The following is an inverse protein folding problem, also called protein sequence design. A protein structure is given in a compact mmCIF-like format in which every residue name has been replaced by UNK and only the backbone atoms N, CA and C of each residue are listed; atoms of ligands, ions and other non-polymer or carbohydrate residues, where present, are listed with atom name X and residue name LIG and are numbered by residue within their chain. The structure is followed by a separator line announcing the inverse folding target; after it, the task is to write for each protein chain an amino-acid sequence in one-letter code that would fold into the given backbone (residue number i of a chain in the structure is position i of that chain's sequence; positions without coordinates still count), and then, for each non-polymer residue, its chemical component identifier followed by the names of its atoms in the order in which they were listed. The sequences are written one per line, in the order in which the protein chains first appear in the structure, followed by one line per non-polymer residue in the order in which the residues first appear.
data_IF_691013683122
#
_entry.id   IF_691013683122
#
_cell.length_a   1.000
_cell.length_b   1.000
_cell.length_c   1.000
_cell.angle_alpha   90.00
_cell.angle_beta   90.00
_cell.angle_gamma   90.00
#
_symmetry.space_group_name_H-M   'P 1'
#
loop_
_entity.id
_entity.type
_entity.pdbx_description
1 polymer ?
#
# COMPACT_ATOMS: atom_id res chain seq x y z
N UNK A 1 2.54 10.30 -33.05
CA UNK A 1 2.75 9.78 -31.84
C UNK A 1 4.19 9.44 -31.40
N UNK A 2 4.26 9.93 -30.17
CA UNK A 2 5.96 9.32 -29.71
C UNK A 2 6.17 7.86 -29.54
N UNK A 3 7.44 7.20 -30.22
CA UNK A 3 7.80 5.76 -29.91
C UNK A 3 8.26 6.12 -28.28
N UNK A 4 8.35 5.02 -27.82
CA UNK A 4 9.47 5.02 -26.60
C UNK A 4 10.55 4.30 -27.04
N UNK A 5 11.84 4.76 -26.84
CA UNK A 5 13.00 3.77 -27.03
C UNK A 5 13.68 4.13 -26.09
N UNK A 6 14.80 2.51 -25.93
CA UNK A 6 15.01 2.38 -24.63
C UNK A 6 16.68 2.11 -25.82
N UNK A 7 17.44 2.61 -25.05
CA UNK A 7 19.03 2.68 -25.70
C UNK A 7 18.58 3.06 -27.66
N UNK A 8 18.03 3.71 -27.81
CA UNK A 8 17.58 3.97 -29.35
C UNK A 8 16.46 2.61 -29.94
N UNK A 9 16.60 1.70 -29.18
CA UNK A 9 15.57 0.40 -29.62
C UNK A 9 14.21 1.25 -29.72
N UNK A 10 13.62 1.22 -30.67
CA UNK A 10 11.90 1.36 -30.45
C UNK A 10 11.30 0.01 -29.68
N UNK A 11 10.45 0.47 -28.36
CA UNK A 11 9.67 -0.45 -28.20
C UNK A 11 8.46 -0.58 -28.48
N UNK A 12 7.40 -1.47 -28.55
CA UNK A 12 5.99 -1.52 -28.60
C UNK A 12 5.11 -1.51 -28.08
N UNK A 13 3.81 -0.34 -28.28
CA UNK A 13 2.69 -0.40 -27.36
C UNK A 13 3.14 -1.59 -26.24
N UNK A 14 2.37 -2.79 -26.70
CA UNK A 14 3.04 -3.69 -25.99
C UNK A 14 3.50 -3.88 -24.83
N UNK A 15 4.93 -3.67 -25.36
CA UNK A 15 6.31 -4.10 -24.51
C UNK A 15 6.43 -2.90 -23.30
N UNK A 16 5.75 -1.73 -23.75
CA UNK A 16 5.75 -0.84 -22.28
C UNK A 16 4.52 -0.65 -21.54
N UNK A 17 3.68 -1.70 -21.68
CA UNK A 17 2.59 -1.84 -20.56
C UNK A 17 2.81 -3.56 -20.19
N UNK A 18 4.36 -4.29 -19.88
CA UNK A 18 4.63 -5.37 -19.75
C UNK A 18 5.36 -4.58 -18.17
N UNK A 19 5.08 -6.15 -17.51
CA UNK A 19 6.57 -5.51 -16.43
C UNK A 19 7.88 -6.09 -16.93
N UNK A 20 8.61 -4.43 -16.72
CA UNK A 20 10.15 -4.87 -17.40
C UNK A 20 10.97 -5.31 -16.10
N UNK A 21 11.43 -6.17 -16.38
CA UNK A 21 12.72 -6.86 -14.94
C UNK A 21 13.99 -5.91 -15.54
N UNK A 22 14.80 -4.99 -14.85
CA UNK A 22 16.33 -4.74 -15.51
C UNK A 22 17.22 -5.31 -13.93
N UNK A 23 18.23 -6.43 -14.48
CA UNK A 23 19.37 -6.52 -14.01
C UNK A 23 20.41 -6.12 -14.26
N UNK A 24 21.66 -6.21 -13.51
CA UNK A 24 22.67 -5.26 -13.73
C UNK A 24 23.42 -4.66 -12.36
N UNK A 25 24.71 -4.62 -12.20
CA UNK A 25 25.45 -4.36 -11.54
C UNK A 25 25.42 -2.94 -11.24
N UNK A 26 25.61 -2.77 -9.53
CA UNK A 26 26.02 -1.11 -9.83
C UNK A 26 26.46 -0.21 -10.37
N UNK A 27 26.44 0.58 -11.04
CA UNK A 27 26.70 2.25 -11.88
C UNK A 27 26.55 1.38 -13.43
N UNK A 28 25.75 0.29 -13.62
CA UNK A 28 26.04 -0.24 -14.82
C UNK A 28 24.63 0.31 -16.02
N UNK A 29 24.28 2.14 -15.61
CA UNK A 29 23.24 3.06 -16.37
C UNK A 29 21.58 2.51 -16.16
N UNK A 30 21.29 1.83 -14.88
CA UNK A 30 19.72 1.41 -14.72
C UNK A 30 19.24 2.40 -14.42
N UNK A 31 19.31 3.41 -13.61
CA UNK A 31 19.02 5.05 -12.98
C UNK A 31 18.95 5.65 -14.63
N UNK A 32 19.53 5.53 -15.25
CA UNK A 32 19.29 6.54 -16.74
C UNK A 32 18.13 5.83 -17.81
N UNK A 33 18.19 4.51 -17.70
CA UNK A 33 17.43 3.52 -18.02
C UNK A 33 15.69 4.28 -17.73
N UNK A 34 15.34 4.15 -16.34
CA UNK A 34 14.56 4.41 -16.02
C UNK A 34 14.31 6.03 -15.79
N UNK A 35 15.31 7.40 -15.97
CA UNK A 35 14.87 8.34 -16.05
C UNK A 35 14.43 8.80 -17.53
N UNK A 36 15.23 8.30 -18.64
CA UNK A 36 14.47 8.08 -19.87
C UNK A 36 13.02 7.27 -19.65
N UNK A 37 13.16 6.51 -19.59
CA UNK A 37 10.72 6.33 -18.92
C UNK A 37 10.13 6.89 -18.19
N UNK A 38 10.83 7.46 -17.24
CA UNK A 38 9.72 8.70 -16.52
C UNK A 38 9.61 9.86 -17.34
N UNK A 39 11.17 10.47 -18.17
CA UNK A 39 10.41 11.52 -18.96
C UNK A 39 9.64 11.40 -20.15
N UNK A 40 9.99 9.97 -20.76
CA UNK A 40 9.00 9.35 -22.15
C UNK A 40 7.11 9.82 -21.03
N UNK A 41 7.23 8.96 -20.15
CA UNK A 41 5.85 8.63 -19.47
C UNK A 41 4.88 10.07 -19.28
N UNK A 42 5.95 11.48 -18.53
CA UNK A 42 5.86 12.74 -18.30
C UNK A 42 5.07 13.45 -19.63
N UNK A 43 5.98 13.05 -20.62
CA UNK A 43 5.71 13.99 -21.97
C UNK A 43 4.56 13.43 -22.43
N UNK A 44 3.83 11.88 -22.20
CA UNK A 44 2.63 11.78 -22.23
C UNK A 44 1.32 12.05 -21.48
N UNK A 45 1.71 12.86 -20.36
CA UNK A 45 0.71 12.59 -19.15
C UNK A 45 0.73 11.42 -18.32
N UNK A 46 0.95 10.17 -18.57
CA UNK A 46 0.66 8.83 -17.73
C UNK A 46 1.47 9.24 -16.28
N UNK A 47 0.13 8.46 -15.68
CA UNK A 47 0.95 8.38 -14.05
C UNK A 47 1.90 7.32 -14.14
N UNK A 48 2.77 7.62 -12.79
CA UNK A 48 4.10 7.02 -12.48
C UNK A 48 3.96 6.61 -11.29
N UNK A 49 4.69 5.74 -10.58
CA UNK A 49 4.39 5.33 -9.25
C UNK A 49 6.13 4.99 -9.34
N UNK A 50 7.23 5.77 -8.46
CA UNK A 50 8.85 5.41 -8.12
C UNK A 50 9.08 5.32 -7.03
N UNK A 51 9.37 4.03 -6.77
CA UNK A 51 9.98 3.80 -5.12
C UNK A 51 11.36 4.22 -5.53
N UNK A 52 11.77 4.99 -4.96
CA UNK A 52 13.11 6.09 -4.75
C UNK A 52 13.79 5.68 -3.57
N UNK A 53 14.03 5.16 -3.07
CA UNK A 53 15.20 4.69 -2.03
C UNK A 53 16.09 5.46 -1.69
N UNK A 54 17.03 5.82 -2.64
CA UNK A 54 18.03 6.81 -2.67
C UNK A 54 17.69 7.97 -2.77
N UNK A 55 16.90 8.18 -3.36
CA UNK A 55 16.25 9.93 -2.93
C UNK A 55 16.65 10.87 -4.26
N UNK A 56 17.16 9.82 -5.26
CA UNK A 56 18.12 10.98 -6.34
C UNK A 56 16.93 10.86 -7.39
N UNK A 57 15.33 10.24 -7.77
CA UNK A 57 14.78 10.49 -8.53
C UNK A 57 13.79 11.61 -7.56
N UNK A 58 13.30 11.98 -6.47
CA UNK A 58 13.05 13.26 -5.93
C UNK A 58 14.00 14.06 -5.97
N UNK A 59 14.98 14.15 -6.13
CA UNK A 59 16.04 15.70 -5.86
C UNK A 59 16.16 16.03 -7.00
N UNK A 60 15.70 15.44 -8.15
CA UNK A 60 16.25 15.30 -9.82
C UNK A 60 14.86 15.60 -10.57
N UNK A 61 13.72 14.98 -10.11
CA UNK A 61 12.29 14.86 -10.84
C UNK A 61 11.35 15.77 -10.10
N UNK A 62 10.98 15.82 -8.75
CA UNK A 62 10.24 16.46 -8.58
C UNK A 62 9.75 17.41 -8.47
N UNK A 63 8.28 17.70 -8.99
CA UNK A 63 7.59 18.93 -9.14
C UNK A 63 6.06 19.14 -8.31
N UNK A 64 6.65 20.20 -7.39
CA UNK A 64 5.48 20.09 -6.58
C UNK A 64 4.45 20.21 -7.07
N UNK A 65 3.90 21.29 -8.40
CA UNK A 65 2.71 21.55 -8.89
C UNK A 65 2.12 20.28 -9.23
N UNK A 66 2.56 19.22 -9.04
CA UNK A 66 1.85 18.29 -9.84
C UNK A 66 2.13 16.73 -9.11
N UNK A 67 3.70 16.77 -8.62
CA UNK A 67 3.66 15.50 -8.04
C UNK A 67 3.48 14.78 -6.36
N UNK A 68 3.55 13.98 -6.23
CA UNK A 68 3.21 13.82 -4.77
C UNK A 68 4.37 13.08 -3.90
N UNK A 69 4.65 13.06 -2.57
CA UNK A 69 5.66 12.39 -2.37
C UNK A 69 4.86 11.60 -1.20
N UNK A 70 4.89 10.27 -0.98
CA UNK A 70 4.62 9.20 0.55
C UNK A 70 5.53 9.05 0.95
N UNK A 71 6.07 9.65 2.04
CA UNK A 71 7.17 9.51 2.90
C UNK A 71 6.99 10.28 3.73
N UNK A 72 6.14 9.45 5.37
CA UNK A 72 6.10 10.38 6.63
C UNK A 72 6.60 10.72 7.06
N UNK A 73 8.20 10.51 6.86
CA UNK A 73 8.99 11.65 7.50
C UNK A 73 10.10 13.26 6.48
N UNK A 74 8.83 13.41 5.25
CA UNK A 74 9.11 14.42 4.43
C UNK A 74 8.29 15.38 4.73
N UNK A 75 7.99 16.57 4.77
CA UNK A 75 7.87 17.52 5.60
C UNK A 75 6.71 17.64 4.12
N UNK A 76 7.29 17.06 2.77
CA UNK A 76 6.10 17.76 1.76
C UNK A 76 5.54 16.29 1.60
N UNK A 77 5.22 15.31 2.57
CA UNK A 77 4.54 14.31 2.65
C UNK A 77 2.79 14.56 2.00
N UNK A 78 2.44 13.91 1.13
CA UNK A 78 0.58 14.30 0.98
C UNK A 78 0.33 13.29 2.19
N UNK A 79 -0.80 13.69 2.60
CA UNK A 79 -1.16 13.26 3.55
C UNK A 79 -2.07 12.12 3.05
N UNK A 80 -2.04 11.15 4.21
CA UNK A 80 -2.99 9.36 3.44
C UNK A 80 -4.06 9.58 4.85
N UNK A 81 -4.96 9.35 4.20
CA UNK A 81 -6.16 9.12 5.28
C UNK A 81 -6.82 7.41 4.97
N UNK A 82 -6.49 6.63 5.51
CA UNK A 82 -7.04 5.51 5.64
C UNK A 82 -8.25 5.08 5.54
N UNK A 83 -9.38 6.17 6.21
CA UNK A 83 -10.72 6.06 6.17
C UNK A 83 -11.43 6.26 5.00
N UNK A 84 -10.93 7.79 4.41
CA UNK A 84 -11.14 8.28 3.07
C UNK A 84 -10.74 7.08 2.02
N UNK A 85 -9.68 6.42 1.91
CA UNK A 85 -9.50 5.06 0.96
C UNK A 85 -9.97 3.99 1.14
N UNK A 86 -10.33 3.76 2.74
CA UNK A 86 -11.39 2.23 2.71
C UNK A 86 -12.72 2.68 2.52
N UNK A 87 -13.87 2.45 1.89
CA UNK A 87 -15.45 2.54 1.99
C UNK A 87 -16.14 1.18 2.52
N UNK A 88 -15.40 0.19 2.38
CA UNK A 88 -16.27 -1.55 2.82
C UNK A 88 -14.97 -1.81 3.59
N UNK A 89 -15.83 -3.19 4.32
CA UNK A 89 -15.08 -3.72 5.14
C UNK A 89 -13.94 -4.51 4.29
N UNK A 90 -14.13 -5.22 3.07
CA UNK A 90 -12.66 -5.64 2.29
C UNK A 90 -11.47 -4.54 2.23
N UNK A 91 -11.85 -3.31 2.00
CA UNK A 91 -10.97 -2.28 1.89
C UNK A 91 -9.91 -2.02 2.84
N UNK A 92 -10.46 -2.45 3.89
CA UNK A 92 -9.71 -2.57 5.10
C UNK A 92 -8.86 -3.81 5.48
N UNK A 93 -9.35 -5.17 5.23
CA UNK A 93 -8.48 -6.12 4.82
C UNK A 93 -8.36 -6.42 3.84
N UNK A 94 -7.82 -5.21 2.50
CA UNK A 94 -6.89 -5.52 1.85
C UNK A 94 -5.30 -4.74 2.44
N UNK A 95 -5.43 -3.41 2.86
CA UNK A 95 -5.14 -2.83 3.85
C UNK A 95 -3.73 -3.85 4.80
N UNK A 96 -4.73 -4.39 5.22
CA UNK A 96 -4.31 -5.62 6.41
C UNK A 96 -3.22 -5.95 5.71
N UNK A 97 -3.62 -6.94 4.60
CA UNK A 97 -2.56 -7.94 3.95
C UNK A 97 -1.71 -7.39 3.55
N UNK A 98 -1.65 -6.19 3.09
CA UNK A 98 -0.55 -5.19 2.72
C UNK A 98 0.42 -4.64 3.78
N UNK A 99 -0.38 -4.72 4.91
CA UNK A 99 0.51 -4.19 5.77
C UNK A 99 1.76 -5.01 6.90
N UNK A 100 0.57 -6.43 6.62
CA UNK A 100 0.63 -7.45 7.76
C UNK A 100 1.53 -8.74 6.84
N UNK A 101 3.06 -8.98 6.52
CA UNK A 101 2.94 -9.75 5.54
C UNK A 101 2.60 -11.36 5.65
N UNK A 102 2.30 -12.57 5.58
CA UNK A 102 2.40 -14.05 5.66
C UNK A 102 3.29 -14.35 5.00
N UNK A 103 4.30 -14.37 6.53
CA UNK A 103 5.44 -15.73 6.56
C UNK A 103 5.59 -17.10 5.54
N UNK A 104 6.05 -17.47 4.84
CA UNK A 104 5.89 -19.04 4.73
C UNK A 104 6.83 -20.28 5.74
N UNK A 105 7.06 -19.52 7.10
CA UNK A 105 7.22 -20.01 8.42
C UNK A 105 6.92 -20.45 9.24
N UNK A 106 6.45 -19.01 9.79
CA UNK A 106 5.45 -18.97 10.81
C UNK A 106 4.34 -19.50 10.53
N UNK A 107 3.50 -19.99 11.38
CA UNK A 107 2.37 -20.37 11.42
C UNK A 107 0.94 -19.10 11.16
N UNK A 108 0.42 -19.54 9.85
CA UNK A 108 -0.24 -18.03 9.33
C UNK A 108 -1.43 -17.74 10.34
N UNK A 109 -1.81 -18.71 11.26
CA UNK A 109 -3.00 -18.63 12.44
C UNK A 109 -2.55 -16.99 13.34
N UNK A 110 -0.81 -16.78 13.16
CA UNK A 110 -1.33 -15.35 14.11
C UNK A 110 -0.83 -13.93 13.23
N UNK A 111 -0.15 -14.15 11.88
CA UNK A 111 -0.74 -12.65 11.17
C UNK A 111 -1.99 -12.59 10.31
N UNK A 112 -2.57 -13.98 10.33
CA UNK A 112 -4.03 -14.17 9.67
C UNK A 112 -5.21 -13.15 10.85
N UNK A 113 -4.73 -13.71 12.15
CA UNK A 113 -5.74 -13.13 13.62
C UNK A 113 -5.29 -11.40 13.78
N UNK A 114 -3.49 -11.24 13.72
CA UNK A 114 -3.19 -9.81 13.42
C UNK A 114 -3.93 -8.96 12.21
N UNK A 115 -4.21 -9.51 10.93
CA UNK A 115 -4.79 -8.94 10.23
C UNK A 115 -6.14 -8.87 10.45
N UNK A 116 -6.99 -9.61 11.22
CA UNK A 116 -8.56 -9.36 11.22
C UNK A 116 -8.88 -8.32 12.35
N UNK A 117 -7.55 -8.25 13.49
CA UNK A 117 -8.26 -7.11 14.51
C UNK A 117 -7.79 -6.11 14.14
N UNK A 118 -6.68 -6.10 13.35
CA UNK A 118 -6.88 -4.52 12.61
C UNK A 118 -7.22 -4.29 11.69
N UNK A 119 -8.12 -5.22 10.81
CA UNK A 119 -9.05 -4.44 9.94
C UNK A 119 -10.63 -4.43 10.42
N UNK A 120 -10.82 -5.11 11.37
CA UNK A 120 -12.16 -4.82 12.39
C UNK A 120 -11.48 -4.04 13.42
N UNK A 121 -10.68 -3.35 13.65
CA UNK A 121 -10.53 -2.30 14.73
C UNK A 121 -10.48 -1.00 14.07
N UNK A 122 -9.92 -1.11 12.68
CA UNK A 122 -9.89 0.12 11.76
C UNK A 122 -11.20 0.73 11.18
N UNK A 123 -12.07 -0.56 10.94
CA UNK A 123 -13.65 -0.20 10.13
C UNK A 123 -14.15 0.26 11.49
N UNK A 124 -14.26 -0.45 13.09
CA UNK A 124 -15.09 0.42 13.60
C UNK A 124 -14.81 1.56 14.12
N UNK A 125 -13.43 2.21 13.93
CA UNK A 125 -12.86 3.72 14.20
C UNK A 125 -13.82 4.47 13.54
N UNK A 126 -13.97 3.93 11.96
CA UNK A 126 -14.38 5.08 10.98
C UNK A 126 -15.25 5.79 11.34
N UNK A 127 -16.42 5.56 12.65
CA UNK A 127 -17.51 5.94 12.62
C UNK A 127 -17.32 6.87 14.44
N UNK A 128 -15.97 7.34 14.87
CA UNK A 128 -15.23 7.91 16.13
C UNK A 128 -15.16 8.96 15.26
N UNK A 129 -15.81 10.11 16.06
CA UNK A 129 -15.50 11.60 15.36
C UNK A 129 -14.21 11.88 16.52
N UNK A 130 -13.12 11.25 17.29
CA UNK A 130 -11.86 11.82 17.43
C UNK A 130 -11.13 10.74 16.73
N UNK A 131 -11.19 9.94 15.41
CA UNK A 131 -10.56 8.90 15.10
C UNK A 131 -9.28 9.36 14.78
N UNK A 132 -7.58 8.60 15.39
CA UNK A 132 -6.56 9.26 14.48
C UNK A 132 -5.86 8.08 14.59
N UNK A 133 -4.71 7.98 13.86
CA UNK A 133 -3.89 6.63 13.93
C UNK A 133 -3.29 6.52 15.22
N UNK A 134 -2.90 7.75 16.29
CA UNK A 134 -2.30 7.70 17.35
C UNK A 134 -3.72 6.65 18.25
N UNK A 135 -4.93 7.19 17.63
CA UNK A 135 -5.83 6.39 18.76
C UNK A 135 -5.89 4.99 18.31
N UNK A 136 -5.59 4.54 16.63
CA UNK A 136 -5.88 3.29 16.19
C UNK A 136 -4.70 2.74 16.77
N UNK A 137 -3.68 2.98 16.78
CA UNK A 137 -2.15 2.10 17.55
C UNK A 137 -2.50 2.24 19.26
N UNK A 138 -2.64 3.29 19.49
CA UNK A 138 -3.27 2.85 21.20
C UNK A 138 -4.31 1.96 21.56
N UNK A 139 -5.01 1.87 20.53
CA UNK A 139 -6.56 1.18 20.74
C UNK A 139 -5.86 -0.79 20.80
N UNK A 140 -4.69 -0.47 19.61
CA UNK A 140 -4.17 -2.07 19.30
C UNK A 140 -3.20 -2.75 19.87
N UNK A 141 -2.26 -1.75 20.66
CA UNK A 141 -1.53 -1.96 21.03
C UNK A 141 -0.92 -2.06 22.93
N UNK A 142 -2.45 -0.87 22.80
CA UNK A 142 -1.45 -0.11 24.93
C UNK A 142 -2.85 -0.16 25.41
N UNK A 143 -3.88 -0.04 25.27
CA UNK A 143 -4.97 -0.42 26.02
C UNK A 143 -4.78 -1.97 26.87
N UNK A 144 -5.41 -2.07 27.78
CA UNK A 144 -6.25 -3.29 28.68
C UNK A 144 -6.69 -4.21 27.01
N UNK A 145 -6.48 -5.61 27.36
CA UNK A 145 -6.99 -6.37 26.63
C UNK A 145 -8.38 -6.54 27.16
N UNK A 146 -8.80 -5.86 27.87
CA UNK A 146 -10.61 -6.39 27.99
C UNK A 146 -11.16 -4.94 27.71
N UNK A 147 -10.32 -3.75 27.56
CA UNK A 147 -10.88 -2.84 26.92
C UNK A 147 -11.22 -2.71 25.10
N UNK A 148 -9.97 -3.78 25.19
CA UNK A 148 -9.81 -3.97 23.61
C UNK A 148 -11.30 -4.90 23.06
N UNK A 149 -10.86 -6.09 24.23
CA UNK A 149 -12.90 -6.98 24.28
C UNK A 149 -13.40 -6.17 23.43
N UNK A 150 -13.45 -5.24 24.79
CA UNK A 150 -15.22 -4.51 24.53
C UNK A 150 -15.77 -4.01 23.28
N UNK A 151 -14.59 -3.08 22.97
CA UNK A 151 -14.26 -2.82 21.37
C UNK A 151 -14.73 -3.52 20.66
N UNK A 152 -14.28 -4.77 19.99
CA UNK A 152 -13.89 -5.86 18.92
C UNK A 152 -15.79 -6.68 19.20
N UNK A 153 -16.50 -6.38 20.62
CA UNK A 153 -17.62 -7.10 20.84
C UNK A 153 -18.56 -7.71 19.59
N UNK A 154 -18.22 -6.98 18.68
CA UNK A 154 -19.79 -7.04 17.70
C UNK A 154 -18.57 -7.19 16.43
N UNK A 155 -17.62 -7.74 16.45
CA UNK A 155 -17.12 -8.31 15.39
C UNK A 155 -16.02 -9.52 15.34
N UNK A 156 -16.38 -10.07 13.98
CA UNK A 156 -15.56 -11.38 13.78
C UNK A 156 -13.84 -11.29 14.73
N UNK A 157 -13.70 -10.17 14.92
CA UNK A 157 -12.49 -10.56 16.24
C UNK A 157 -12.86 -10.52 17.17
N UNK A 158 -13.95 -10.64 17.74
CA UNK A 158 -14.36 -10.50 19.26
C UNK A 158 -13.80 -11.84 19.34
N UNK A 159 -13.91 -13.36 19.00
CA UNK A 159 -13.67 -14.62 19.19
C UNK A 159 -11.88 -14.53 19.33
N UNK A 160 -11.00 -13.52 18.82
CA UNK A 160 -9.40 -13.46 19.14
C UNK A 160 -9.21 -12.73 20.45
N UNK A 161 -9.52 -12.42 20.95
CA UNK A 161 -9.66 -11.28 21.86
C UNK A 161 -10.45 -11.96 23.53
N UNK A 162 -11.04 -13.03 23.65
CA UNK A 162 -11.81 -13.80 24.53
C UNK A 162 -11.10 -13.57 25.98
N UNK A 163 -11.45 -13.37 27.01
CA UNK A 163 -10.95 -13.75 28.48
C UNK A 163 -10.67 -15.24 28.28
N UNK A 164 -10.98 -16.22 28.04
CA UNK A 164 -10.78 -17.75 27.72
C UNK A 164 -9.47 -17.85 27.30
N UNK A 165 -8.99 -16.94 26.13
CA UNK A 165 -7.84 -16.94 25.55
C UNK A 165 -6.88 -15.80 25.40
N UNK A 166 -7.04 -15.13 26.90
CA UNK A 166 -6.36 -14.22 26.85
C UNK A 166 -4.84 -13.98 26.62
N UNK A 167 -3.87 -15.11 26.85
CA UNK A 167 -2.66 -15.32 26.11
C UNK A 167 -2.37 -15.21 25.21
N UNK A 168 -3.26 -16.13 24.15
CA UNK A 168 -3.16 -16.21 23.00
C UNK A 168 -3.07 -15.39 22.09
N UNK A 169 -4.28 -13.97 23.09
CA UNK A 169 -4.64 -12.68 22.41
C UNK A 169 -3.23 -11.68 22.57
N UNK A 170 -2.53 -11.59 23.89
CA UNK A 170 -1.44 -11.30 24.02
C UNK A 170 -0.43 -11.42 22.87
N UNK A 171 -0.07 -13.04 22.55
CA UNK A 171 0.62 -13.51 21.32
C UNK A 171 0.58 -12.36 20.00
N UNK A 172 -0.79 -12.60 19.74
CA UNK A 172 -1.29 -12.06 18.56
C UNK A 172 -1.06 -10.52 18.69
N UNK A 173 -1.38 -9.73 19.55
CA UNK A 173 -0.87 -8.17 20.19
C UNK A 173 0.61 -7.96 19.82
N UNK A 174 1.32 -9.20 20.11
CA UNK A 174 2.98 -8.85 20.20
C UNK A 174 3.25 -8.83 18.32
N UNK A 175 2.52 -9.86 17.98
CA UNK A 175 2.71 -9.84 15.84
C UNK A 175 2.78 -8.63 15.46
N UNK A 176 0.98 -7.89 15.53
CA UNK A 176 0.33 -7.11 15.35
C UNK A 176 1.75 -5.40 15.50
N UNK A 177 1.97 -6.00 16.59
CA UNK A 177 2.69 -4.78 17.29
C UNK A 177 3.90 -4.62 15.95
N UNK A 178 5.08 -5.42 15.88
CA UNK A 178 5.77 -5.49 14.77
C UNK A 178 5.71 -4.69 13.46
N UNK A 179 4.39 -4.39 13.04
CA UNK A 179 3.73 -3.98 11.93
C UNK A 179 3.04 -2.54 11.56
N UNK A 180 1.98 -2.78 13.11
CA UNK A 180 1.44 -1.23 13.53
C UNK A 180 1.88 -0.58 13.57
N UNK A 181 2.59 -0.67 14.55
CA UNK A 181 3.66 0.87 14.91
C UNK A 181 4.24 1.83 13.23
N UNK A 182 4.37 1.23 12.44
CA UNK A 182 4.85 2.29 11.54
C UNK A 182 3.46 3.06 11.26
N UNK A 183 2.52 2.60 11.24
CA UNK A 183 1.19 3.99 11.55
C UNK A 183 1.07 5.19 12.49
N UNK A 184 1.72 4.98 13.10
CA UNK A 184 1.89 6.62 14.05
C UNK A 184 2.24 7.46 12.74
N UNK A 185 3.24 6.90 12.33
CA UNK A 185 3.98 8.00 11.44
C UNK A 185 2.88 8.82 10.06
N UNK A 186 2.24 8.17 9.73
CA UNK A 186 0.94 8.62 9.17
C UNK A 186 0.01 9.95 9.34
N UNK A 187 0.41 10.17 11.24
CA UNK A 187 -0.27 11.31 11.67
C UNK A 187 0.47 12.85 11.34
N UNK A 188 -0.52 13.49 10.33
CA UNK A 188 0.29 14.57 9.84
C UNK A 188 -1.02 15.68 9.98
N UNK A 189 -0.58 16.70 10.78
CA UNK A 189 -1.84 17.50 11.37
C UNK A 189 -2.94 18.16 10.88
N UNK A 190 -4.04 18.69 11.23
CA UNK A 190 -5.22 19.32 10.77
C UNK A 190 -5.13 20.05 9.50
N UNK A 191 -4.07 20.70 9.33
CA UNK A 191 -3.78 21.53 8.44
C UNK A 191 -3.57 21.18 6.81
N UNK A 192 -3.92 19.67 6.47
CA UNK A 192 -4.05 18.79 5.86
C UNK A 192 -5.15 18.09 5.46
N UNK A 193 -6.27 19.27 5.04
CA UNK A 193 -7.87 18.66 4.48
C UNK A 193 -7.76 18.18 2.94
N UNK A 194 -6.90 17.76 2.40
CA UNK A 194 -6.98 17.49 1.15
C UNK A 194 -5.82 15.51 1.58
N UNK A 195 -6.76 14.90 2.28
CA UNK A 195 -5.50 13.56 2.14
C UNK A 195 -5.62 12.81 0.81
N UNK A 196 -4.74 12.40 0.36
CA UNK A 196 -4.39 11.74 -1.09
C UNK A 196 -5.20 10.41 -0.33
N UNK A 197 -6.12 10.03 -1.29
CA UNK A 197 -6.41 8.48 -1.84
C UNK A 197 -5.92 7.98 -2.79
N UNK A 198 -5.47 6.96 -2.89
CA UNK A 198 -4.72 6.18 -4.04
C UNK A 198 -5.71 5.32 -4.55
N UNK A 199 -7.51 5.88 -5.27
CA UNK A 199 -8.19 5.35 -5.40
C UNK A 199 -7.70 5.61 -7.04
N UNK A 200 -7.08 4.61 -7.89
CA UNK A 200 -7.17 4.40 -9.18
C UNK A 200 -8.15 4.18 -9.68
N UNK A 201 -8.85 4.79 -9.87
CA UNK A 201 -10.28 4.52 -10.84
C UNK A 201 -9.44 4.03 -12.16
N UNK A 202 -9.97 2.94 -12.61
CA UNK A 202 -9.66 1.99 -13.51
C UNK A 202 -9.98 3.18 -15.24
N UNK A 203 -8.93 3.98 -14.82
CA UNK A 203 -8.64 4.66 -16.56
C UNK A 203 -8.46 3.18 -17.19
N UNK A 204 -9.23 2.85 -18.46
CA UNK A 204 -9.01 1.80 -19.19
C UNK A 204 -7.41 1.34 -19.83
N UNK A 205 -6.38 2.39 -19.59
CA UNK A 205 -5.32 2.39 -19.82
C UNK A 205 -3.88 2.84 -18.84
N UNK A 206 -4.21 2.41 -17.23
CA UNK A 206 -3.69 2.55 -16.03
C UNK A 206 -2.88 0.76 -15.69
N UNK A 207 -2.20 0.84 -16.60
CA UNK A 207 -1.06 0.06 -15.88
C UNK A 207 -0.06 -0.15 -15.60
N UNK A 208 0.33 -0.09 -14.27
CA UNK A 208 1.27 0.57 -13.65
C UNK A 208 2.41 -0.14 -13.95
N UNK A 209 3.42 0.50 -14.29
CA UNK A 209 5.14 0.41 -14.62
C UNK A 209 5.32 -0.12 -13.29
N UNK A 210 5.62 -1.00 -12.39
CA UNK A 210 6.06 -1.35 -11.21
C UNK A 210 7.79 -1.32 -11.86
N UNK A 211 8.27 -0.43 -11.46
CA UNK A 211 10.22 -1.00 -11.31
C UNK A 211 10.39 -1.49 -10.18
N UNK A 212 10.40 -2.57 -9.74
CA UNK A 212 11.38 -3.31 -8.51
C UNK A 212 12.59 -3.56 -9.00
N UNK A 213 13.17 -2.78 -7.87
CA UNK A 213 14.85 -2.95 -7.63
C UNK A 213 14.34 -4.18 -6.86
N UNK A 214 14.34 -5.95 -6.83
CA UNK A 214 14.28 -6.86 -5.87
C UNK A 214 13.43 -6.83 -4.90
N UNK A 215 12.38 -7.36 -5.37
CA UNK A 215 11.10 -7.92 -4.61
C UNK A 215 11.02 -9.37 -4.82
N UNK A 216 11.10 -10.34 -4.02
CA UNK A 216 11.09 -12.01 -3.75
C UNK A 216 9.22 -12.05 -4.33
N UNK A 217 9.32 -13.22 -5.51
CA UNK A 217 8.11 -13.80 -5.76
C UNK A 217 7.00 -13.85 -4.32
N UNK A 218 5.92 -13.47 -4.37
CA UNK A 218 4.63 -13.95 -3.87
C UNK A 218 3.25 -13.62 -5.05
N UNK A 219 2.54 -14.50 -5.48
CA UNK A 219 1.41 -15.39 -6.39
C UNK A 219 0.65 -14.49 -6.86
N UNK A 220 0.37 -14.55 -8.12
CA UNK A 220 -1.29 -15.09 -8.25
C UNK A 220 -1.88 -13.95 -8.84
N UNK A 221 -2.18 -13.42 -9.93
CA UNK A 221 -3.13 -12.69 -10.62
C UNK A 221 -4.28 -13.90 -11.67
N UNK A 222 -5.49 -13.33 -10.92
CA UNK A 222 -6.47 -14.24 -11.50
C UNK A 222 -7.06 -13.31 -12.63
N UNK A 223 -6.86 -13.68 -14.07
CA UNK A 223 -6.95 -13.12 -14.89
C UNK A 223 -8.64 -14.30 -15.27
N UNK A 224 -9.35 -13.38 -14.90
CA UNK A 224 -10.80 -13.72 -15.71
C UNK A 224 -10.91 -13.09 -16.97
N UNK A 225 -10.82 -14.39 -17.96
CA UNK A 225 -11.13 -14.43 -19.31
C UNK A 225 -12.59 -14.04 -19.30
N UNK A 226 -12.93 -13.01 -20.06
CA UNK A 226 -14.31 -13.00 -20.58
C UNK A 226 -14.18 -13.49 -22.22
N UNK A 227 -15.10 -14.04 -22.05
CA UNK A 227 -15.53 -14.81 -23.60
C UNK A 227 -16.04 -13.72 -24.67
N UNK A 228 -15.30 -13.41 -25.64
CA UNK A 228 -15.28 -12.66 -26.46
C UNK A 228 -16.84 -13.22 -27.50
N UNK A 229 -17.65 -11.99 -27.96
CA UNK A 229 -18.85 -12.40 -28.13
C UNK A 229 -18.37 -12.14 -29.65
N UNK A 230 -18.72 -12.75 -30.65
CA UNK A 230 -18.71 -12.62 -32.24
C UNK A 230 -19.27 -11.91 -32.63
N UNK A 231 -19.27 -10.86 -33.82
CA UNK A 231 -20.17 -9.68 -33.91
C UNK A 231 -20.53 -10.98 -35.14
N UNK A 232 -21.57 -10.63 -35.88
CA UNK A 232 -22.64 -11.46 -36.96
C UNK A 232 -22.02 -12.31 -37.78
#
# INVERSE_FOLDING_TARGET
MATCRLSGIPKSRTSVCTEQYKEGNPSTGKSEVIRRLANYARKRGDMVVIYDRSCEFVKSYYDPSIDKILNPLDARCAAWDLWKECLTQPDFDNVANTLIPMGTKEDPFWQGSGRTIFAEAAYLMRNDPNRSYSKLVDTLLSIKIEKLRTFLRNSPAANLVEEKIEKTAISIRAVLTNYVKAIRYLQHGPQYNRGLSITVNPSPYVTGCGVSGKIRKTAGCLSRQMPTLMPP
#
